data_IF_945193196332
#
_entry.id   IF_945193196332
#
_cell.length_a   1.000
_cell.length_b   1.000
_cell.length_c   1.000
_cell.angle_alpha   90.00
_cell.angle_beta   90.00
_cell.angle_gamma   90.00
#
_symmetry.space_group_name_H-M   'P 1'
#
loop_
_entity.id
_entity.type
_entity.pdbx_description
1 polymer ?
#
# COMPACT_ATOMS: atom_id res chain seq x y z
N UNK A 1 10.16 -35.83 -5.19
CA UNK A 1 9.77 -34.70 -6.33
C UNK A 1 11.47 -33.85 -6.19
N UNK A 2 11.87 -32.62 -6.62
CA UNK A 2 12.42 -31.71 -6.39
C UNK A 2 11.78 -30.24 -6.30
N UNK A 3 11.97 -29.76 -5.08
CA UNK A 3 10.82 -28.77 -4.51
C UNK A 3 11.24 -27.39 -5.36
N UNK A 4 12.38 -27.48 -6.29
CA UNK A 4 12.59 -25.93 -7.41
C UNK A 4 11.24 -25.47 -8.23
N UNK A 5 10.43 -26.43 -8.89
CA UNK A 5 9.01 -25.80 -9.27
C UNK A 5 8.40 -25.14 -8.23
N UNK A 6 8.05 -25.77 -7.06
CA UNK A 6 7.51 -25.15 -6.34
C UNK A 6 7.85 -24.05 -5.74
N UNK A 7 9.37 -23.50 -5.76
CA UNK A 7 9.77 -22.53 -5.23
C UNK A 7 9.61 -21.52 -6.04
N UNK A 8 9.98 -21.50 -7.54
CA UNK A 8 9.98 -20.90 -8.98
C UNK A 8 8.20 -20.16 -9.21
N UNK A 9 7.50 -21.17 -8.94
CA UNK A 9 5.96 -20.95 -9.34
C UNK A 9 5.57 -19.68 -7.58
N UNK A 10 6.42 -19.77 -6.47
CA UNK A 10 5.92 -19.18 -5.90
C UNK A 10 6.62 -17.89 -5.33
N UNK A 11 7.86 -17.66 -6.26
CA UNK A 11 8.19 -16.58 -6.94
C UNK A 11 8.19 -15.76 -7.42
N UNK A 12 7.64 -16.15 -8.64
CA UNK A 12 6.33 -15.69 -9.85
C UNK A 12 5.51 -14.92 -8.97
N UNK A 13 4.12 -15.51 -8.02
CA UNK A 13 3.46 -15.30 -7.63
C UNK A 13 4.05 -13.93 -6.91
N UNK A 14 4.99 -13.87 -6.15
CA UNK A 14 4.97 -12.83 -5.39
C UNK A 14 5.59 -11.19 -6.41
N UNK A 15 6.28 -11.81 -7.63
CA UNK A 15 6.74 -10.83 -8.43
C UNK A 15 5.11 -10.07 -8.94
N UNK A 16 4.83 -10.91 -9.52
CA UNK A 16 2.76 -10.55 -9.99
C UNK A 16 2.33 -9.74 -8.40
N UNK A 17 2.49 -9.84 -7.46
CA UNK A 17 1.96 -9.36 -6.18
C UNK A 17 2.91 -7.61 -6.01
N UNK A 18 4.17 -7.85 -6.56
CA UNK A 18 4.85 -6.75 -6.27
C UNK A 18 4.17 -5.84 -8.04
N UNK A 19 4.12 -6.26 -8.92
CA UNK A 19 3.66 -5.62 -9.92
C UNK A 19 2.26 -4.51 -9.62
N UNK A 20 1.40 -5.75 -9.25
CA UNK A 20 0.25 -5.40 -8.60
C UNK A 20 0.08 -4.02 -7.76
N UNK A 21 0.84 -3.85 -7.00
CA UNK A 21 1.24 -2.50 -6.20
C UNK A 21 1.69 -1.56 -6.93
N UNK A 22 2.86 -1.74 -7.34
CA UNK A 22 3.11 -1.21 -8.89
C UNK A 22 2.23 0.13 -9.78
N UNK A 23 1.23 -1.04 -10.48
CA UNK A 23 0.49 -0.45 -10.94
C UNK A 23 -0.57 0.20 -10.41
N UNK A 24 -1.17 -0.69 -9.13
CA UNK A 24 -2.08 0.04 -8.78
C UNK A 24 -1.61 1.74 -7.81
N UNK A 25 -0.87 1.89 -8.09
CA UNK A 25 0.28 3.49 -7.39
C UNK A 25 0.22 4.15 -8.33
N UNK A 26 0.10 4.03 -9.53
CA UNK A 26 0.30 4.97 -11.15
C UNK A 26 -0.81 5.65 -11.04
N UNK A 27 -0.66 6.79 -11.37
CA UNK A 27 -1.63 7.48 -12.08
C UNK A 27 -2.41 6.96 -13.82
N UNK A 28 -3.77 6.83 -13.95
CA UNK A 28 -4.47 6.26 -14.99
C UNK A 28 -3.63 6.39 -16.49
N UNK A 29 -2.99 7.73 -16.34
CA UNK A 29 -2.79 8.40 -17.79
C UNK A 29 -1.29 7.62 -17.42
N UNK A 30 -0.32 7.27 -16.83
CA UNK A 30 0.95 6.59 -16.64
C UNK A 30 1.02 5.48 -16.47
N UNK A 31 0.26 4.77 -16.63
CA UNK A 31 0.06 3.11 -17.16
C UNK A 31 0.07 2.80 -18.03
N UNK A 32 1.22 1.80 -18.93
CA UNK A 32 1.21 1.37 -20.42
C UNK A 32 -0.19 1.06 -20.50
N UNK A 33 -0.32 0.84 -21.93
CA UNK A 33 -1.99 0.89 -22.72
C UNK A 33 -2.74 -0.61 -21.90
N UNK A 34 -1.93 -1.58 -21.79
CA UNK A 34 -2.36 -2.89 -21.40
C UNK A 34 -3.20 -2.90 -19.92
N UNK A 35 -2.44 -2.13 -19.16
CA UNK A 35 -2.48 -1.79 -17.38
C UNK A 35 -3.99 -0.99 -17.72
N UNK A 36 -4.26 -0.08 -18.72
CA UNK A 36 -5.74 1.01 -18.90
C UNK A 36 -6.82 -0.26 -18.90
N UNK A 37 -6.83 -1.47 -19.53
CA UNK A 37 -7.78 -2.05 -19.53
C UNK A 37 -8.69 -1.90 -18.13
N UNK A 38 -9.88 -2.01 -18.28
CA UNK A 38 -11.09 -2.82 -16.65
C UNK A 38 -10.43 -4.21 -16.50
N UNK A 39 -10.07 -4.68 -17.25
CA UNK A 39 -9.88 -6.58 -16.97
C UNK A 39 -8.49 -6.66 -16.54
N UNK A 40 -7.44 -6.21 -16.30
CA UNK A 40 -6.24 -6.09 -16.42
C UNK A 40 -6.16 -5.99 -14.83
N UNK A 41 -6.31 -5.04 -14.01
CA UNK A 41 -6.70 -5.33 -12.55
C UNK A 41 -7.13 -6.79 -12.05
N UNK A 42 -8.38 -7.27 -12.50
CA UNK A 42 -8.78 -8.37 -12.16
C UNK A 42 -8.12 -9.97 -12.52
N UNK A 43 -7.43 -9.79 -13.78
CA UNK A 43 -6.69 -10.86 -14.32
C UNK A 43 -5.41 -11.00 -13.87
N UNK A 44 -4.68 -9.77 -13.94
CA UNK A 44 -3.30 -9.88 -12.50
C UNK A 44 -3.38 -10.33 -11.43
N UNK A 45 -4.18 -9.80 -10.60
CA UNK A 45 -5.08 -10.09 -9.44
C UNK A 45 -4.99 -11.94 -9.47
N UNK A 46 -5.82 -12.43 -10.35
CA UNK A 46 -6.32 -13.24 -10.42
C UNK A 46 -4.86 -14.42 -10.93
N UNK A 47 -3.77 -14.59 -11.87
CA UNK A 47 -2.88 -15.15 -12.57
C UNK A 47 -2.12 -15.13 -11.09
N UNK A 48 -1.72 -14.12 -10.08
CA UNK A 48 -0.95 -13.90 -9.25
C UNK A 48 -1.23 -15.07 -8.20
N UNK A 49 -2.74 -15.03 -7.51
CA UNK A 49 -3.27 -15.65 -7.05
C UNK A 49 -2.86 -17.73 -7.14
N UNK A 50 -3.38 -17.82 -8.09
CA UNK A 50 -2.80 -19.14 -8.81
C UNK A 50 -1.84 -19.23 -8.90
N UNK A 51 -0.91 -18.67 -8.98
CA UNK A 51 0.06 -19.05 -8.99
C UNK A 51 1.04 -19.57 -7.62
N UNK A 52 0.65 -18.31 -6.69
CA UNK A 52 0.71 -18.87 -5.32
C UNK A 52 0.47 -20.07 -4.79
N UNK A 53 -0.94 -20.18 -5.35
CA UNK A 53 -1.26 -21.49 -5.00
C UNK A 53 -0.80 -23.00 -5.03
N UNK A 54 -0.63 -22.50 -6.96
CA UNK A 54 0.21 -23.37 -7.49
C UNK A 54 1.66 -24.13 -6.86
N UNK A 55 2.05 -22.87 -6.30
CA UNK A 55 3.57 -22.89 -6.13
C UNK A 55 3.31 -23.94 -4.81
N UNK A 56 2.68 -23.68 -4.01
CA UNK A 56 1.94 -23.97 -2.58
C UNK A 56 1.75 -25.30 -2.84
N UNK A 57 1.11 -25.87 -4.14
CA UNK A 57 0.32 -27.21 -3.67
C UNK A 57 1.54 -27.54 -4.35
N UNK A 58 2.07 -27.74 -5.41
CA UNK A 58 3.93 -28.36 -5.48
C UNK A 58 4.69 -28.72 -4.74
N UNK A 59 4.86 -27.61 -3.69
CA UNK A 59 5.58 -28.05 -2.48
C UNK A 59 5.48 -28.79 -1.54
N UNK A 60 3.72 -28.72 -0.80
CA UNK A 60 3.35 -29.40 -0.44
C UNK A 60 3.25 -31.37 -0.82
N UNK A 61 3.09 -30.83 -2.43
CA UNK A 61 3.71 -32.63 -3.09
C UNK A 61 4.95 -33.10 -3.19
N UNK A 62 6.21 -31.83 -2.94
CA UNK A 62 7.63 -31.85 -2.63
C UNK A 62 7.82 -32.64 -1.71
N UNK A 63 7.67 -31.40 -0.57
CA UNK A 63 7.75 -31.57 1.02
C UNK A 63 6.97 -30.95 1.65
N UNK A 64 6.73 -31.29 2.96
CA UNK A 64 5.97 -30.73 3.96
C UNK A 64 6.34 -29.25 4.65
N UNK A 65 7.77 -29.88 4.84
CA UNK A 65 8.60 -28.83 5.35
C UNK A 65 8.93 -27.65 4.45
N UNK A 66 9.03 -27.91 2.91
CA UNK A 66 8.94 -26.59 2.23
C UNK A 66 7.79 -26.20 1.83
N UNK A 67 6.19 -26.91 2.46
CA UNK A 67 5.38 -25.99 2.23
C UNK A 67 5.11 -25.21 3.75
N UNK A 68 5.72 -25.64 4.66
CA UNK A 68 5.15 -24.64 5.86
C UNK A 68 6.07 -23.72 5.92
N UNK A 69 7.04 -24.40 5.67
CA UNK A 69 8.75 -22.60 5.44
C UNK A 69 8.05 -21.36 4.59
N UNK A 70 7.53 -22.13 3.48
CA UNK A 70 6.81 -20.61 2.43
C UNK A 70 5.21 -19.97 2.68
N UNK A 71 4.23 -20.79 3.32
CA UNK A 71 2.99 -20.78 4.02
C UNK A 71 3.17 -19.96 5.23
N UNK A 72 4.41 -20.28 5.79
CA UNK A 72 4.52 -19.51 7.21
C UNK A 72 5.39 -18.19 6.93
N UNK A 73 6.25 -18.03 5.60
CA UNK A 73 6.75 -16.82 5.30
C UNK A 73 5.51 -15.62 4.74
N UNK A 74 4.59 -16.20 4.05
CA UNK A 74 3.51 -15.69 3.29
C UNK A 74 2.79 -14.80 4.59
N UNK A 75 2.27 -15.58 4.98
CA UNK A 75 1.47 -15.61 6.45
C UNK A 75 2.61 -14.20 7.33
N UNK A 76 3.45 -14.37 7.39
CA UNK A 76 4.50 -13.60 8.70
C UNK A 76 4.84 -11.79 7.50
N UNK A 77 4.90 -12.15 6.10
CA UNK A 77 4.52 -10.82 5.22
C UNK A 77 2.98 -10.60 5.26
N UNK A 78 1.74 -11.39 5.27
CA UNK A 78 0.63 -10.55 5.29
C UNK A 78 0.34 -9.98 6.25
N UNK A 79 0.91 -10.39 7.71
CA UNK A 79 0.74 -10.00 8.61
C UNK A 79 1.54 -8.57 9.17
N UNK A 80 2.99 -8.54 8.01
CA UNK A 80 3.61 -7.47 8.76
C UNK A 80 3.23 -6.32 7.70
N UNK A 81 2.48 -6.69 6.87
CA UNK A 81 2.24 -5.73 5.57
C UNK A 81 0.61 -5.00 6.26
N UNK A 82 0.22 -5.79 6.84
CA UNK A 82 -1.68 -5.48 7.75
C UNK A 82 -1.18 -4.74 8.74
N UNK A 83 0.52 -4.77 9.39
CA UNK A 83 0.48 -3.95 10.79
C UNK A 83 1.01 -2.73 10.65
N UNK A 84 2.03 -2.84 9.66
CA UNK A 84 2.79 -1.26 8.45
C UNK A 84 1.70 -0.67 8.49
N UNK A 85 0.54 -0.63 7.69
CA UNK A 85 -0.79 -0.34 6.87
C UNK A 85 -1.90 -0.24 8.11
N UNK A 86 -1.49 -0.21 9.30
CA UNK A 86 -2.18 0.14 10.35
C UNK A 86 -2.63 1.67 10.87
N UNK A 87 -3.32 1.75 11.16
CA UNK A 87 -3.98 3.47 11.66
C UNK A 87 -2.69 3.78 12.61
N UNK A 88 -3.06 2.75 13.94
CA UNK A 88 -1.57 3.31 14.99
C UNK A 88 -0.46 3.08 14.40
N UNK A 89 0.08 2.67 13.59
CA UNK A 89 1.40 2.29 13.00
C UNK A 89 1.71 3.65 12.75
N UNK A 90 0.52 3.70 11.65
CA UNK A 90 1.18 5.21 10.60
C UNK A 90 0.71 6.39 11.80
N UNK A 91 0.00 6.32 12.40
CA UNK A 91 -0.34 7.86 13.83
C UNK A 91 1.11 7.83 14.32
N UNK A 92 1.91 7.06 14.96
CA UNK A 92 3.08 6.70 15.59
C UNK A 92 3.88 6.99 14.86
N UNK A 93 4.48 6.56 13.47
CA UNK A 93 5.27 6.99 12.66
C UNK A 93 5.60 8.65 12.32
N UNK A 94 3.96 9.53 11.76
CA UNK A 94 3.80 10.32 11.42
C UNK A 94 4.20 11.50 12.83
N UNK A 95 3.59 10.93 14.09
CA UNK A 95 3.58 11.53 15.17
C UNK A 95 5.23 12.17 15.48
N UNK A 96 6.49 10.58 15.14
CA UNK A 96 8.09 10.80 15.43
C UNK A 96 7.98 11.86 14.37
N UNK A 97 7.95 11.66 12.94
CA UNK A 97 8.23 12.78 12.06
C UNK A 97 8.22 14.11 11.95
N UNK A 98 6.60 14.00 12.54
CA UNK A 98 6.23 15.81 13.04
C UNK A 98 7.32 16.46 14.16
N UNK A 99 7.25 15.49 14.82
CA UNK A 99 8.04 15.61 16.57
C UNK A 99 9.77 16.18 16.14
N UNK A 100 10.26 15.04 14.96
CA UNK A 100 11.77 15.45 14.46
C UNK A 100 11.74 16.45 13.57
N UNK A 101 10.73 16.97 12.42
CA UNK A 101 10.61 18.05 11.90
C UNK A 101 10.50 19.61 12.59
N UNK A 102 9.62 19.52 13.66
CA UNK A 102 9.47 20.54 14.83
C UNK A 102 11.06 20.98 15.14
N UNK A 103 11.90 20.42 15.62
CA UNK A 103 13.18 20.21 15.86
C UNK A 103 14.08 21.11 14.69
N UNK A 104 13.70 20.40 13.73
CA UNK A 104 14.79 21.01 12.79
C UNK A 104 14.30 22.11 12.14
N UNK A 105 12.79 22.54 12.25
CA UNK A 105 12.22 23.65 11.70
C UNK A 105 11.04 24.21 12.68
N UNK A 106 11.38 25.05 13.37
CA UNK A 106 10.19 25.52 14.68
C UNK A 106 9.34 26.19 13.86
N UNK A 107 9.91 26.96 13.04
CA UNK A 107 8.35 28.16 12.50
C UNK A 107 7.43 27.32 11.49
N UNK A 108 7.27 26.28 11.41
CA UNK A 108 6.55 25.39 10.85
C UNK A 108 5.10 25.40 11.03
N UNK A 109 3.95 25.44 10.91
CA UNK A 109 2.61 25.12 11.32
C UNK A 109 2.85 23.79 11.64
N UNK A 110 1.72 23.22 11.92
CA UNK A 110 1.04 21.75 12.16
C UNK A 110 0.64 21.29 10.80
N UNK A 111 0.03 21.82 10.42
CA UNK A 111 -0.31 22.02 8.70
C UNK A 111 0.74 21.81 7.41
N UNK A 112 1.70 22.69 7.76
CA UNK A 112 2.88 22.61 6.73
C UNK A 112 3.66 21.20 7.15
N UNK A 113 3.82 21.12 8.50
CA UNK A 113 4.59 20.03 8.42
C UNK A 113 3.99 18.38 8.10
N UNK A 114 2.34 18.28 8.03
CA UNK A 114 1.59 17.32 7.97
C UNK A 114 1.80 17.54 6.22
N UNK A 115 1.38 18.60 5.78
CA UNK A 115 2.09 18.44 4.70
C UNK A 115 3.64 18.29 3.45
N UNK A 116 4.50 18.49 4.32
CA UNK A 116 5.86 18.43 3.86
C UNK A 116 5.90 16.74 3.97
N UNK A 117 5.50 16.45 5.04
CA UNK A 117 5.61 14.79 5.25
C UNK A 117 5.13 14.19 4.32
N UNK A 118 3.63 14.01 3.94
CA UNK A 118 3.14 14.08 2.99
C UNK A 118 3.69 13.88 1.85
N UNK A 119 4.25 15.03 1.49
CA UNK A 119 4.63 14.73 -0.12
C UNK A 119 6.01 14.32 -0.26
N UNK A 120 6.86 14.27 1.03
CA UNK A 120 8.03 13.33 0.63
C UNK A 120 7.78 11.95 0.76
N UNK A 121 6.82 11.61 1.04
CA UNK A 121 6.59 10.49 1.20
C UNK A 121 5.52 9.78 -0.14
N UNK A 122 4.58 10.64 -0.58
CA UNK A 122 3.37 10.12 -1.56
C UNK A 122 3.43 11.27 -2.73
N UNK A 123 4.95 11.45 -3.05
CA UNK A 123 4.88 12.72 -4.26
C UNK A 123 4.12 12.85 -5.60
N UNK A 124 3.63 11.29 -5.86
CA UNK A 124 2.38 11.05 -6.61
C UNK A 124 1.31 11.65 -6.54
N UNK A 125 0.76 11.96 -5.26
CA UNK A 125 -0.53 12.53 -4.80
C UNK A 125 -0.99 13.93 -5.12
N UNK A 126 0.32 14.93 -5.61
CA UNK A 126 -0.12 15.88 -6.12
C UNK A 126 -0.12 16.63 -4.79
N UNK A 127 0.39 18.36 -5.06
CA UNK A 127 0.26 19.25 -3.46
C UNK A 127 -1.24 19.37 -3.32
N UNK A 128 -2.04 19.65 -4.53
CA UNK A 128 -3.52 19.83 -4.48
C UNK A 128 -4.22 18.98 -3.44
N UNK A 129 -4.14 17.80 -3.92
CA UNK A 129 -4.85 16.96 -2.87
C UNK A 129 -3.96 16.69 -1.23
N UNK A 130 -2.84 16.67 -0.96
CA UNK A 130 -2.36 16.81 -0.09
C UNK A 130 -2.60 17.99 1.26
N UNK A 131 -2.79 18.79 0.03
CA UNK A 131 -4.01 20.27 0.84
C UNK A 131 -4.59 20.21 1.31
N UNK A 132 -5.88 19.79 0.56
CA UNK A 132 -7.17 19.27 1.02
C UNK A 132 -7.52 18.38 2.03
N UNK A 133 -6.57 17.04 1.86
CA UNK A 133 -6.08 16.19 3.30
C UNK A 133 -5.64 16.85 4.37
N UNK A 134 -5.04 18.26 4.32
CA UNK A 134 -4.63 18.65 5.26
C UNK A 134 -5.54 19.83 5.95
N UNK A 135 -6.48 20.09 5.55
CA UNK A 135 -7.57 20.95 5.49
C UNK A 135 -8.75 20.27 6.33
N UNK A 136 -8.71 19.12 5.62
CA UNK A 136 -9.86 18.05 5.96
C UNK A 136 -9.38 17.17 7.26
N UNK A 137 -8.51 17.37 7.51
CA UNK A 137 -8.28 16.37 9.02
C UNK A 137 -6.49 16.93 9.15
N UNK A 138 -6.87 17.95 9.60
CA UNK A 138 -5.62 18.87 10.41
C UNK A 138 -5.08 18.15 11.47
N UNK A 139 -5.21 17.45 12.48
CA UNK A 139 -4.91 16.09 13.06
C UNK A 139 -3.75 15.29 12.79
N UNK A 140 -2.57 15.02 13.37
CA UNK A 140 -2.00 13.95 13.21
C UNK A 140 -2.64 12.62 13.11
N UNK A 141 -3.75 12.43 14.00
CA UNK A 141 -4.45 11.14 14.26
C UNK A 141 -5.22 11.13 12.80
N UNK A 142 -6.13 11.86 12.79
CA UNK A 142 -6.90 12.24 11.37
C UNK A 142 -6.19 11.66 10.03
N UNK A 143 -4.91 12.49 10.00
CA UNK A 143 -4.57 12.64 8.97
C UNK A 143 -3.87 11.36 8.58
N UNK A 144 -3.04 10.46 10.14
CA UNK A 144 -2.87 8.93 9.58
C UNK A 144 -4.03 8.38 9.15
N UNK A 145 -5.43 8.09 10.41
CA UNK A 145 -6.64 7.44 9.48
C UNK A 145 -6.96 7.70 7.98
N UNK A 146 -6.82 8.83 7.59
CA UNK A 146 -6.99 9.41 6.15
C UNK A 146 -5.62 9.18 5.03
N UNK A 147 -4.74 8.93 5.34
CA UNK A 147 -3.54 8.56 4.53
C UNK A 147 -3.38 6.86 4.56
N UNK A 148 -4.32 6.15 5.74
CA UNK A 148 -3.87 4.88 5.55
C UNK A 148 -5.19 4.36 4.55
N UNK A 149 -5.95 5.05 4.29
CA UNK A 149 -7.66 5.01 3.56
C UNK A 149 -6.99 4.91 2.14
N UNK A 150 -6.37 6.26 1.79
CA UNK A 150 -6.06 6.33 0.51
C UNK A 150 -5.10 5.13 0.06
N UNK A 151 -3.92 5.32 1.54
CA UNK A 151 -2.59 3.79 0.58
C UNK A 151 -3.75 2.56 0.25
N UNK A 152 -5.06 2.41 1.10
CA UNK A 152 -5.56 1.14 0.44
C UNK A 152 -6.34 1.71 -1.03
N UNK A 153 -6.73 2.67 -1.75
CA UNK A 153 -7.37 2.61 -3.20
C UNK A 153 -8.53 3.28 -2.75
N UNK A 154 -8.64 3.88 -1.53
CA UNK A 154 -9.60 4.35 -1.78
C UNK A 154 -9.47 6.25 -2.06
N UNK A 155 -10.34 6.88 -3.41
CA UNK A 155 -10.41 7.47 -4.32
C UNK A 155 -11.38 8.79 -4.07
N UNK A 156 -11.56 8.69 -3.19
CA UNK A 156 -12.86 9.31 -2.82
C UNK A 156 -12.85 10.03 -1.79
N UNK A 157 -12.38 11.82 -1.81
CA UNK A 157 -12.91 12.76 -0.53
C UNK A 157 -14.30 12.56 -0.46
N UNK A 158 -15.29 12.36 0.12
CA UNK A 158 -16.18 12.56 0.56
C UNK A 158 -16.24 14.32 0.60
N UNK A 159 -16.34 15.09 -0.23
CA UNK A 159 -16.78 16.50 -0.65
C UNK A 159 -18.54 16.18 0.00
N UNK A 160 -18.63 16.75 1.29
CA UNK A 160 -19.56 17.64 2.21
C UNK A 160 -19.21 18.47 1.10
N UNK A 161 -19.89 18.32 -0.19
CA UNK A 161 -20.95 19.66 -0.36
C UNK A 161 -21.82 20.10 0.66
N UNK A 162 -21.31 21.64 0.81
CA UNK A 162 -22.19 22.45 1.94
C UNK A 162 -24.19 21.75 0.53
N UNK A 163 -24.78 21.65 2.48
CA UNK A 163 -25.78 21.54 1.63
C UNK A 163 -26.19 22.99 1.27
N UNK A 164 -26.35 23.30 0.60
CA UNK A 164 -27.34 24.83 0.46
C UNK A 164 -28.51 24.56 -0.53
N UNK A 165 -29.19 23.83 0.47
CA UNK A 165 -30.83 23.91 -0.01
C UNK A 165 -31.72 24.21 1.42
#
# INVERSE_FOLDING_TARGET
>A
MSPVPGIIVVVLGLLGMVLSVHFKGLRYFDRPSVARHSWFDPALDLVKWLLLLAGLALLARASLASFFVAAGTLVVLGCYRRFIRSARFQQRLLARDCASLRRNRPELSDEEMLFEIALRRHPRWGPELIEQMVRDYPTVEAFARIMVKMERGFRGFSGKRASSG
#
